data_IF_940619150839
#
_entry.id   IF_940619150839
#
_cell.length_a   1.000
_cell.length_b   1.000
_cell.length_c   1.000
_cell.angle_alpha   90.00
_cell.angle_beta   90.00
_cell.angle_gamma   90.00
#
_symmetry.space_group_name_H-M   'P 1'
#
loop_
_entity.id
_entity.type
_entity.pdbx_description
1 polymer ?
#
# COMPACT_ATOMS: atom_id res chain seq x y z
N UNK A 1 21.20 -26.42 2.04
CA UNK A 1 21.55 -24.58 2.43
C UNK A 1 19.68 -24.26 2.75
N UNK A 2 19.94 -23.23 3.40
CA UNK A 2 18.44 -22.77 3.46
C UNK A 2 18.56 -20.88 4.00
N UNK A 3 18.15 -20.31 2.75
CA UNK A 3 17.65 -18.86 3.52
C UNK A 3 16.67 -18.66 4.10
N UNK A 4 16.41 -17.43 4.72
CA UNK A 4 15.36 -17.18 5.40
C UNK A 4 15.11 -15.54 5.45
N UNK A 5 14.53 -15.11 4.39
CA UNK A 5 13.82 -13.57 4.22
C UNK A 5 12.76 -13.31 5.24
N UNK A 6 13.18 -12.31 5.99
CA UNK A 6 12.30 -11.33 6.60
C UNK A 6 12.39 -9.89 6.30
N UNK A 7 11.13 -9.49 6.50
CA UNK A 7 10.98 -7.56 7.08
C UNK A 7 10.05 -7.42 8.46
N UNK A 8 10.71 -6.75 9.37
CA UNK A 8 10.39 -6.67 10.79
C UNK A 8 9.01 -5.19 10.47
N UNK A 9 9.10 -4.81 9.58
CA UNK A 9 7.92 -3.13 9.19
C UNK A 9 7.19 -3.98 8.66
N UNK A 10 6.62 -4.94 8.05
CA UNK A 10 5.63 -5.48 7.23
C UNK A 10 4.68 -6.22 8.24
N UNK A 11 5.11 -7.01 9.25
CA UNK A 11 4.36 -7.33 10.04
C UNK A 11 2.58 -6.72 10.11
N UNK A 12 2.35 -8.10 10.45
CA UNK A 12 0.65 -8.02 9.90
C UNK A 12 -0.05 -8.52 11.11
N UNK A 13 0.28 -8.57 12.82
CA UNK A 13 0.17 -8.95 13.63
C UNK A 13 0.14 -8.14 14.56
N UNK A 14 -0.76 -7.66 15.41
CA UNK A 14 -0.47 -6.82 16.72
C UNK A 14 0.27 -7.34 17.57
N UNK A 15 0.34 -8.75 17.97
CA UNK A 15 1.03 -9.64 18.58
C UNK A 15 2.63 -10.03 18.25
N UNK A 16 3.17 -9.76 17.32
CA UNK A 16 3.92 -10.80 16.74
C UNK A 16 5.20 -11.33 17.56
N UNK A 17 5.63 -12.55 17.66
CA UNK A 17 6.73 -12.70 17.97
C UNK A 17 8.26 -11.82 17.29
N UNK A 18 9.04 -11.67 18.00
CA UNK A 18 10.22 -10.97 17.07
C UNK A 18 10.78 -12.91 16.32
N UNK A 19 10.35 -13.24 15.03
CA UNK A 19 10.89 -14.56 14.65
C UNK A 19 12.47 -14.32 14.14
N UNK A 20 13.11 -13.66 13.83
CA UNK A 20 14.02 -12.99 13.55
C UNK A 20 14.86 -13.59 14.61
N UNK A 21 14.62 -12.72 15.89
CA UNK A 21 15.50 -13.19 17.27
C UNK A 21 15.73 -14.40 17.65
N UNK A 22 14.57 -15.13 17.26
CA UNK A 22 13.86 -16.67 17.12
C UNK A 22 15.09 -17.67 17.03
N UNK A 23 15.69 -17.16 15.36
CA UNK A 23 16.04 -18.16 14.45
C UNK A 23 17.29 -18.60 14.97
N UNK A 24 18.56 -17.85 15.31
CA UNK A 24 19.44 -18.79 16.34
C UNK A 24 19.26 -20.14 17.30
N UNK A 25 18.23 -19.30 17.93
CA UNK A 25 17.61 -20.52 18.80
C UNK A 25 17.72 -22.37 18.15
N UNK A 26 16.73 -21.88 16.72
CA UNK A 26 16.18 -22.89 16.27
C UNK A 26 17.35 -23.59 15.19
N UNK A 27 18.09 -23.31 14.46
CA UNK A 27 19.26 -23.46 13.58
C UNK A 27 20.48 -23.14 14.31
N UNK A 28 20.77 -22.82 15.16
CA UNK A 28 22.18 -22.74 16.23
C UNK A 28 23.01 -21.40 15.33
N UNK A 29 23.58 -21.27 16.81
CA UNK A 29 24.71 -19.67 16.17
C UNK A 29 25.35 -19.26 15.09
N UNK A 30 25.38 -20.62 14.13
CA UNK A 30 26.27 -20.42 12.75
C UNK A 30 25.83 -19.84 11.49
N UNK A 31 24.31 -19.13 12.25
CA UNK A 31 23.53 -18.43 10.72
C UNK A 31 24.12 -16.57 10.54
N UNK A 32 24.70 -16.98 9.44
CA UNK A 32 25.13 -15.30 8.74
C UNK A 32 23.78 -14.47 8.46
N UNK A 33 23.27 -13.42 9.54
CA UNK A 33 22.46 -12.57 9.04
C UNK A 33 23.20 -11.28 7.98
N UNK A 34 22.88 -11.09 7.30
CA UNK A 34 22.44 -9.93 6.30
C UNK A 34 21.42 -8.96 6.13
N UNK A 35 22.01 -7.41 6.51
CA UNK A 35 20.56 -6.59 6.71
C UNK A 35 20.82 -6.16 5.07
N UNK A 36 19.91 -6.10 4.75
CA UNK A 36 19.20 -5.35 3.53
C UNK A 36 19.10 -4.29 3.93
N UNK A 37 19.60 -3.05 3.59
CA UNK A 37 18.88 -1.47 4.02
C UNK A 37 19.03 -0.69 2.99
N UNK A 38 19.46 -0.80 1.67
CA UNK A 38 18.97 -0.37 0.52
C UNK A 38 17.74 -0.48 -0.24
N UNK A 39 16.91 0.54 -0.38
CA UNK A 39 15.86 0.58 -0.95
C UNK A 39 15.84 0.96 -2.44
N UNK A 40 15.35 0.38 -3.76
CA UNK A 40 15.94 0.68 -5.14
C UNK A 40 14.34 0.89 -5.56
N UNK A 41 13.18 0.31 -5.03
CA UNK A 41 12.14 0.32 -5.34
C UNK A 41 11.70 1.45 -5.68
N UNK A 42 11.22 2.36 -4.31
CA UNK A 42 10.53 3.53 -4.63
C UNK A 42 11.35 4.53 -5.23
N UNK A 43 10.26 5.69 -5.06
CA UNK A 43 11.26 7.37 -5.26
C UNK A 43 11.96 7.61 -3.96
N UNK A 44 12.78 8.18 -3.94
CA UNK A 44 13.24 9.33 -2.83
C UNK A 44 12.47 9.40 -1.72
N UNK A 45 10.90 10.58 -2.04
CA UNK A 45 10.50 10.76 -1.93
C UNK A 45 9.27 10.08 -1.15
N UNK A 46 9.11 8.83 -1.56
CA UNK A 46 7.98 7.79 -0.93
C UNK A 46 8.70 7.04 -0.19
N UNK A 47 10.13 6.58 -0.32
CA UNK A 47 10.82 6.29 0.58
C UNK A 47 11.21 7.02 2.16
N UNK A 48 11.41 8.04 1.97
CA UNK A 48 11.59 9.08 3.29
C UNK A 48 10.40 9.42 3.86
N UNK A 49 8.85 9.39 3.55
CA UNK A 49 8.00 9.70 3.70
C UNK A 49 7.70 8.04 4.47
N UNK A 50 7.73 6.41 3.78
CA UNK A 50 7.67 5.27 4.35
C UNK A 50 8.27 5.15 5.46
N UNK A 51 9.66 6.16 5.81
CA UNK A 51 11.04 5.62 6.74
C UNK A 51 9.85 6.73 8.09
N UNK A 52 8.99 7.78 7.57
CA UNK A 52 8.82 9.02 8.54
C UNK A 52 7.78 7.88 9.72
N UNK A 53 7.10 7.31 8.95
CA UNK A 53 5.40 6.38 9.52
C UNK A 53 6.20 5.04 10.18
N UNK A 54 7.40 4.28 9.81
CA UNK A 54 7.56 2.88 10.46
C UNK A 54 8.69 3.72 11.81
N UNK A 55 8.99 2.69 12.63
CA UNK A 55 10.46 2.98 13.62
C UNK A 55 11.75 2.25 12.27
N UNK A 56 11.65 2.33 11.78
CA UNK A 56 12.40 1.73 10.83
C UNK A 56 13.95 2.86 10.20
N UNK A 57 14.56 3.08 11.06
CA UNK A 57 15.33 4.24 10.74
C UNK A 57 17.09 4.14 10.08
N UNK A 58 16.78 2.94 9.19
CA UNK A 58 18.35 2.41 8.87
C UNK A 58 18.32 2.52 7.62
N UNK A 59 16.69 2.80 6.85
CA UNK A 59 16.98 2.43 5.28
C UNK A 59 18.05 3.19 4.45
N UNK A 60 18.85 3.09 3.74
CA UNK A 60 19.65 4.15 3.04
C UNK A 60 18.46 4.13 1.72
N UNK A 61 18.51 5.09 1.05
CA UNK A 61 17.41 5.92 0.50
C UNK A 61 18.34 6.28 -1.19
N UNK A 62 17.89 5.44 -2.02
CA UNK A 62 18.57 5.26 -4.03
C UNK A 62 18.27 6.68 -4.20
N UNK A 63 18.68 7.43 -5.15
CA UNK A 63 18.77 8.81 -5.63
C UNK A 63 17.68 8.96 -7.13
N UNK A 64 16.29 8.48 -6.35
CA UNK A 64 15.40 8.55 -7.58
C UNK A 64 14.21 9.42 -7.14
N UNK A 65 14.59 10.93 -7.67
CA UNK A 65 13.89 11.55 -7.45
C UNK A 65 12.04 11.29 -8.10
N UNK A 66 11.08 11.81 -7.47
CA UNK A 66 9.82 11.14 -7.99
C UNK A 66 8.81 12.77 -7.47
N UNK A 67 7.39 12.38 -7.17
CA UNK A 67 6.44 13.60 -6.82
C UNK A 67 6.86 13.59 -5.51
N UNK A 68 6.26 14.99 -4.73
CA UNK A 68 6.06 14.61 -3.21
C UNK A 68 4.99 13.66 -3.25
N UNK A 69 5.10 12.89 -1.88
CA UNK A 69 3.71 12.09 -1.41
C UNK A 69 2.75 13.41 -1.29
N UNK A 70 1.72 13.31 -1.61
CA UNK A 70 0.56 13.96 -1.57
C UNK A 70 -0.65 13.14 -0.20
N UNK A 71 -0.72 14.24 0.36
CA UNK A 71 -1.71 14.06 1.78
C UNK A 71 -2.98 15.03 1.40
N UNK A 72 -4.12 14.57 1.66
CA UNK A 72 -5.51 14.68 1.78
C UNK A 72 -6.39 14.58 2.55
N UNK A 73 -7.20 14.99 3.25
CA UNK A 73 -8.11 14.99 3.99
C UNK A 73 -9.38 14.98 3.61
N UNK A 74 -10.43 14.08 3.08
CA UNK A 74 -11.93 13.80 2.48
C UNK A 74 -13.00 14.06 3.63
N UNK A 75 -13.76 14.88 3.36
CA UNK A 75 -15.40 14.87 3.70
C UNK A 75 -16.08 13.51 4.16
N UNK A 76 -15.73 12.80 2.85
CA UNK A 76 -16.23 11.35 3.23
C UNK A 76 -16.01 10.57 1.63
N UNK A 77 -15.62 9.26 1.93
CA UNK A 77 -15.18 8.43 0.79
C UNK A 77 -15.66 8.80 -0.53
N UNK A 78 -16.18 9.06 -1.06
CA UNK A 78 -17.06 9.15 -2.36
C UNK A 78 -16.36 10.65 -2.49
N UNK A 79 -16.31 11.69 -1.80
CA UNK A 79 -15.27 12.53 -2.22
C UNK A 79 -13.53 11.86 -2.77
N UNK A 80 -13.07 11.40 -1.58
CA UNK A 80 -11.84 10.77 -2.20
C UNK A 80 -11.92 9.49 -3.22
N UNK A 81 -12.56 9.29 -3.93
CA UNK A 81 -12.76 8.02 -4.71
C UNK A 81 -12.79 8.94 -6.07
N UNK A 82 -13.60 9.78 -6.12
CA UNK A 82 -13.68 11.36 -7.20
C UNK A 82 -12.29 11.46 -7.64
N UNK A 83 -11.69 12.25 -6.37
CA UNK A 83 -10.12 12.46 -6.50
C UNK A 83 -9.37 11.33 -7.11
N UNK A 84 -9.66 10.56 -6.99
CA UNK A 84 -9.12 9.15 -7.32
C UNK A 84 -9.32 9.01 -9.13
N UNK A 85 -10.53 8.87 -9.36
CA UNK A 85 -10.55 8.76 -10.92
C UNK A 85 -10.25 10.25 -11.73
N UNK A 86 -10.05 11.68 -10.89
CA UNK A 86 -9.52 12.51 -11.49
C UNK A 86 -8.24 12.44 -11.67
N UNK A 87 -7.67 12.17 -10.58
CA UNK A 87 -5.74 11.56 -11.07
C UNK A 87 -5.88 10.71 -11.85
N UNK A 88 -6.30 9.61 -11.66
CA UNK A 88 -6.24 8.46 -13.33
C UNK A 88 -6.64 9.38 -14.86
N UNK A 89 -7.31 10.05 -14.77
CA UNK A 89 -7.60 10.82 -16.04
C UNK A 89 -6.66 11.39 -16.24
N UNK A 90 -5.99 12.37 -15.78
CA UNK A 90 -5.03 13.01 -16.25
C UNK A 90 -3.81 12.70 -15.91
N UNK A 91 -3.29 11.40 -15.59
CA UNK A 91 -2.16 10.70 -15.52
C UNK A 91 -2.14 9.35 -16.67
N UNK A 92 -1.68 9.08 -17.13
CA UNK A 92 -1.67 7.75 -18.22
C UNK A 92 -0.14 6.95 -17.27
N UNK A 93 -0.43 6.08 -16.38
CA UNK A 93 0.19 5.04 -15.47
C UNK A 93 -0.42 3.68 -15.89
N UNK A 94 0.76 2.84 -16.02
CA UNK A 94 0.16 1.04 -16.82
C UNK A 94 -0.20 0.66 -15.85
N UNK A 95 -0.26 1.05 -14.02
CA UNK A 95 -0.96 0.42 -13.24
C UNK A 95 -1.22 1.55 -12.01
N UNK A 96 -2.36 1.51 -11.39
CA UNK A 96 -2.74 2.05 -10.04
C UNK A 96 -3.45 1.27 -9.15
N UNK A 97 -3.42 1.53 -7.65
CA UNK A 97 -3.98 0.45 -7.07
C UNK A 97 -5.01 1.97 -5.67
N UNK A 98 -5.84 1.53 -5.59
CA UNK A 98 -6.77 1.50 -4.10
C UNK A 98 -6.65 1.05 -3.38
N UNK A 99 -6.12 1.30 -1.98
CA UNK A 99 -5.81 0.26 -0.97
C UNK A 99 -6.51 0.97 0.20
N UNK A 100 -7.50 0.27 0.85
CA UNK A 100 -8.23 -0.20 1.58
C UNK A 100 -7.56 -0.61 2.96
N UNK A 101 -8.64 -0.07 4.28
CA UNK A 101 -7.62 -0.67 5.45
C UNK A 101 -8.69 -2.29 6.14
N UNK A 102 -10.19 -2.13 5.42
CA UNK A 102 -10.73 -3.27 5.72
C UNK A 102 -11.26 -4.15 4.43
N UNK A 103 -11.84 -5.23 4.34
CA UNK A 103 -12.31 -5.81 3.06
C UNK A 103 -13.95 -5.40 2.56
N UNK A 104 -13.80 -4.77 3.91
CA UNK A 104 -15.90 -4.21 3.27
C UNK A 104 -15.67 -3.06 2.96
N UNK A 105 -14.51 -1.92 3.47
CA UNK A 105 -14.11 -0.77 2.37
C UNK A 105 -14.18 -1.04 1.07
N UNK A 106 -12.81 -2.12 0.52
CA UNK A 106 -12.40 -1.95 -0.28
C UNK A 106 -13.75 -2.63 -1.23
N UNK A 107 -14.60 -3.19 -1.10
CA UNK A 107 -15.27 -4.01 -1.57
C UNK A 107 -16.32 -2.53 -2.27
N UNK A 108 -16.54 -1.99 -1.02
CA UNK A 108 -17.55 -0.26 -1.72
C UNK A 108 -16.80 0.44 -2.70
N UNK A 109 -15.75 0.27 -1.98
CA UNK A 109 -14.98 1.50 -2.85
C UNK A 109 -14.98 0.80 -4.35
N UNK A 110 -14.49 -0.32 -4.82
CA UNK A 110 -14.97 -1.22 -5.77
C UNK A 110 -16.01 -1.08 -6.73
N UNK A 111 -17.08 -1.37 -5.80
CA UNK A 111 -18.55 -1.15 -6.83
C UNK A 111 -18.53 0.31 -7.18
N UNK A 112 -18.34 1.55 -6.15
CA UNK A 112 -18.29 2.52 -6.78
C UNK A 112 -17.71 3.03 -8.10
N UNK A 113 -16.19 2.74 -7.51
CA UNK A 113 -15.27 3.14 -8.65
C UNK A 113 -14.97 1.99 -9.78
N UNK A 114 -16.11 0.79 -10.17
CA UNK A 114 -16.35 0.56 -11.42
C UNK A 114 -17.95 1.14 -11.93
N UNK A 115 -18.40 1.53 -11.38
CA UNK A 115 -19.71 2.31 -11.91
C UNK A 115 -19.44 3.71 -12.10
N UNK A 116 -18.69 4.23 -11.32
CA UNK A 116 -18.40 5.72 -12.16
C UNK A 116 -17.43 5.39 -13.27
N UNK A 117 -16.26 4.33 -12.96
CA UNK A 117 -15.53 4.33 -14.02
C UNK A 117 -16.65 3.92 -15.69
N UNK A 118 -17.11 3.27 -15.17
CA UNK A 118 -18.39 2.62 -16.87
C UNK A 118 -19.06 4.23 -17.19
N UNK A 119 -19.72 4.60 -16.37
CA UNK A 119 -20.77 6.23 -16.82
C UNK A 119 -19.62 7.16 -17.00
N UNK A 120 -18.10 6.98 -17.05
CA UNK A 120 -16.68 7.91 -17.44
C UNK A 120 -16.15 7.12 -19.02
N UNK A 121 -16.89 6.38 -19.13
CA UNK A 121 -16.78 5.77 -20.72
C UNK A 121 -15.49 5.12 -20.35
N UNK A 122 -14.89 4.30 -19.34
CA UNK A 122 -13.50 3.98 -18.94
C UNK A 122 -13.69 2.23 -19.10
N UNK A 123 -12.76 1.93 -19.69
CA UNK A 123 -12.65 0.29 -20.16
C UNK A 123 -12.58 -0.19 -18.57
N UNK A 124 -13.49 -0.86 -18.16
CA UNK A 124 -13.44 -1.25 -16.69
C UNK A 124 -13.34 -3.21 -16.96
N UNK A 125 -13.63 -3.71 -18.16
CA UNK A 125 -13.48 -4.91 -18.48
C UNK A 125 -11.49 -5.05 -18.54
N UNK A 126 -11.19 -4.54 -19.27
CA UNK A 126 -9.33 -4.83 -19.17
C UNK A 126 -8.35 -4.10 -18.57
N UNK A 127 -9.25 -3.09 -17.44
CA UNK A 127 -8.41 -2.19 -16.97
C UNK A 127 -9.05 -2.06 -15.22
N UNK A 128 -9.68 -2.36 -15.09
CA UNK A 128 -10.27 -2.57 -13.66
C UNK A 128 -10.32 -3.82 -13.08
N UNK A 129 -9.56 -4.27 -11.89
CA UNK A 129 -9.62 -5.29 -10.90
C UNK A 129 -9.90 -5.00 -9.52
N UNK A 130 -10.15 -6.38 -8.81
CA UNK A 130 -10.68 -6.41 -7.25
C UNK A 130 -9.31 -7.42 -6.79
N UNK A 131 -8.50 -7.55 -5.88
CA UNK A 131 -7.68 -8.12 -5.81
C UNK A 131 -8.29 -8.78 -4.43
N UNK A 132 -8.58 -9.83 -3.95
CA UNK A 132 -9.55 -10.62 -2.64
C UNK A 132 -8.59 -12.10 -2.88
N UNK A 133 -9.11 -12.58 -1.79
CA UNK A 133 -8.14 -14.06 -1.07
C UNK A 133 -8.22 -14.89 -2.12
N UNK A 134 -9.10 -14.56 -3.39
CA UNK A 134 -9.32 -16.04 -4.47
C UNK A 134 -8.89 -15.31 -5.36
N UNK A 135 -8.42 -14.29 -5.39
CA UNK A 135 -8.27 -13.39 -7.03
C UNK A 135 -6.83 -13.87 -7.30
N UNK A 136 -6.37 -14.67 -8.46
CA UNK A 136 -4.94 -15.41 -8.58
C UNK A 136 -4.06 -14.49 -9.72
N UNK A 137 -4.98 -13.89 -10.43
CA UNK A 137 -4.35 -12.11 -11.73
C UNK A 137 -4.99 -11.07 -11.38
N UNK A 138 -4.11 -9.55 -11.55
CA UNK A 138 -4.83 -8.88 -11.38
C UNK A 138 -4.48 -7.85 -12.69
N UNK A 139 -4.99 -7.14 -13.13
CA UNK A 139 -4.75 -6.53 -14.73
C UNK A 139 -4.15 -5.35 -14.46
N UNK A 140 -3.63 -4.67 -15.95
CA UNK A 140 -3.14 -3.17 -16.25
C UNK A 140 -4.78 -2.35 -15.55
N UNK A 141 -4.16 -1.77 -15.11
CA UNK A 141 -4.94 -0.37 -14.64
C UNK A 141 -5.52 -0.47 -13.15
N UNK A 142 -6.36 0.16 -12.99
CA UNK A 142 -6.63 -0.01 -11.61
C UNK A 142 -7.40 -1.01 -10.94
N UNK A 143 -6.50 -1.62 -9.90
CA UNK A 143 -6.41 -2.21 -8.69
C UNK A 143 -7.10 -2.24 -7.47
N UNK A 144 -8.15 -2.29 -6.98
CA UNK A 144 -9.02 -2.12 -5.53
C UNK A 144 -8.46 -3.47 -4.70
N UNK A 145 -8.20 -3.40 -3.46
CA UNK A 145 -7.60 -4.21 -2.84
C UNK A 145 -7.39 -3.76 -1.14
N UNK A 146 -7.30 -4.93 -0.05
CA UNK A 146 -6.58 -4.43 0.97
C UNK A 146 -5.20 -4.60 1.40
N UNK A 147 -4.66 -3.61 2.63
CA UNK A 147 -3.24 -3.76 2.32
C UNK A 147 -2.42 -5.12 3.15
N UNK A 148 -3.49 -6.09 3.79
CA UNK A 148 -2.70 -7.58 3.05
C UNK A 148 -2.64 -7.96 2.50
N UNK A 149 -3.65 -7.85 0.99
CA UNK A 149 -3.22 -8.73 -0.09
C UNK A 149 -2.72 -8.04 -0.80
N UNK A 150 -2.44 -6.28 -0.78
CA UNK A 150 -1.20 -5.47 -1.38
C UNK A 150 0.44 -6.05 -1.24
N UNK A 151 0.49 -6.74 0.00
CA UNK A 151 1.91 -7.08 -0.14
C UNK A 151 2.73 -8.17 -0.94
N UNK A 152 3.47 -7.83 -1.57
CA UNK A 152 4.15 -8.30 -2.35
C UNK A 152 3.62 -8.18 -4.11
N UNK A 153 2.56 -7.11 -4.26
CA UNK A 153 2.49 -6.06 -5.42
C UNK A 153 3.13 -4.87 -5.54
N UNK A 154 3.08 -4.67 -6.75
CA UNK A 154 3.96 -3.24 -6.64
C UNK A 154 2.77 -2.55 -8.45
N UNK A 155 2.63 -0.36 -7.85
CA UNK A 155 2.07 -0.02 -8.81
C UNK A 155 2.48 0.98 -8.51
N UNK A 156 2.58 1.53 -10.20
CA UNK A 156 2.82 2.75 -10.50
C UNK A 156 2.30 4.14 -9.63
N UNK A 157 0.87 3.88 -9.22
CA UNK A 157 0.47 4.86 -8.47
C UNK A 157 0.02 4.26 -7.49
N UNK A 158 -0.64 4.70 -5.97
CA UNK A 158 -0.55 3.63 -5.05
C UNK A 158 -1.28 5.10 -3.96
N UNK A 159 -2.94 4.96 -4.07
CA UNK A 159 -3.61 5.46 -3.01
C UNK A 159 -4.76 4.53 -1.99
N UNK A 160 -3.54 5.44 -1.20
CA UNK A 160 -4.17 4.96 0.40
C UNK A 160 -5.49 5.35 0.93
N UNK A 161 -6.44 4.84 1.12
CA UNK A 161 -7.35 4.93 1.69
C UNK A 161 -7.51 4.81 3.63
N UNK A 162 -7.50 5.77 4.23
CA UNK A 162 -7.55 5.87 5.58
C UNK A 162 -8.72 6.29 5.73
N UNK A 163 -8.91 6.26 7.66
CA UNK A 163 -9.92 7.60 8.43
C UNK A 163 -9.37 7.28 9.50
N UNK A 164 -9.62 8.96 10.37
CA UNK A 164 -9.07 9.44 11.35
C UNK A 164 -8.95 7.96 12.38
N UNK A 165 -9.82 7.09 12.42
CA UNK A 165 -10.35 5.94 13.33
C UNK A 165 -9.16 4.69 13.54
N UNK A 166 -8.34 4.82 12.02
CA UNK A 166 -7.24 4.09 11.78
C UNK A 166 -5.64 4.15 12.17
N UNK A 167 -5.83 4.34 13.76
CA UNK A 167 -5.00 4.82 14.02
C UNK A 167 -4.12 3.55 15.39
N UNK A 168 -4.81 2.40 14.95
CA UNK A 168 -4.01 2.02 15.95
C UNK A 168 -2.08 1.39 15.16
N UNK A 169 -1.03 0.82 15.98
CA UNK A 169 -0.24 0.17 15.60
C UNK A 169 0.02 -0.35 14.08
N UNK A 170 -0.76 -1.59 14.23
CA UNK A 170 -1.43 -1.89 12.88
C UNK A 170 -1.56 -0.96 11.94
N UNK A 171 -2.66 0.15 12.12
CA UNK A 171 -2.83 0.63 11.11
C UNK A 171 -1.64 1.64 10.78
N UNK A 172 -0.68 1.86 11.39
CA UNK A 172 0.34 2.65 11.07
C UNK A 172 1.34 1.75 10.53
N UNK A 173 1.61 0.20 10.72
CA UNK A 173 2.25 -0.48 9.72
C UNK A 173 1.30 -0.39 8.29
N UNK A 174 0.00 -0.70 8.11
CA UNK A 174 -0.56 -0.98 6.89
C UNK A 174 -0.37 0.14 5.74
N UNK A 175 -0.30 1.48 6.81
CA UNK A 175 0.07 2.89 6.09
C UNK A 175 1.60 2.66 5.18
N UNK A 176 2.37 2.03 6.26
CA UNK A 176 3.99 1.53 5.97
C UNK A 176 3.62 0.76 4.90
N UNK A 177 3.06 -0.33 4.93
CA UNK A 177 2.69 -1.29 3.36
C UNK A 177 2.32 -0.62 2.52
N UNK A 178 1.41 0.36 2.02
CA UNK A 178 0.76 1.08 1.34
C UNK A 178 1.92 2.10 0.65
N UNK A 179 2.60 2.72 1.39
CA UNK A 179 3.66 3.54 1.03
C UNK A 179 4.29 2.69 -0.06
N UNK A 180 5.13 1.64 0.82
CA UNK A 180 6.43 0.76 -0.11
C UNK A 180 5.55 -0.41 -1.11
N UNK A 181 4.19 -0.07 -1.51
CA UNK A 181 3.57 -0.36 -3.09
C UNK A 181 3.75 0.53 -4.06
N UNK A 182 3.82 1.71 -3.71
CA UNK A 182 4.12 2.59 -4.85
C UNK A 182 5.55 2.63 -5.35
N UNK A 183 5.68 3.09 -6.64
CA UNK A 183 6.96 2.85 -7.72
C UNK A 183 7.23 4.16 -7.90
N UNK A 184 6.01 5.21 -8.14
CA UNK A 184 5.95 6.68 -8.96
C UNK A 184 5.53 7.65 -8.00
N UNK A 185 4.21 7.24 -7.42
CA UNK A 185 3.35 8.31 -7.01
C UNK A 185 2.71 7.46 -5.73
N UNK A 186 2.53 8.64 -4.65
CA UNK A 186 1.70 7.77 -3.67
C UNK A 186 0.92 9.19 -2.83
N UNK A 187 -0.42 8.86 -2.76
CA UNK A 187 -1.43 9.41 -2.29
C UNK A 187 -2.04 9.06 -1.19
N UNK A 188 -1.87 9.45 0.15
CA UNK A 188 -2.77 8.97 1.34
C UNK A 188 -3.38 10.18 2.05
N UNK A 189 -5.03 9.54 1.80
CA UNK A 189 -6.28 10.07 1.43
C UNK A 189 -6.68 9.90 2.75
N UNK A 190 -7.26 10.40 3.61
CA UNK A 190 -7.63 10.65 5.04
C UNK A 190 -9.19 10.98 4.75
N UNK A 191 -10.03 9.54 5.21
CA UNK A 191 -11.42 10.48 5.13
C UNK A 191 -11.53 10.54 6.72
N UNK A 192 -12.70 11.34 6.58
CA UNK A 192 -13.09 11.85 7.82
C UNK A 192 -14.53 10.25 8.43
N UNK A 193 -14.10 10.00 9.41
CA UNK A 193 -15.20 9.62 9.59
C UNK A 193 -16.60 9.95 10.01
N UNK A 194 -17.63 9.30 9.21
CA UNK A 194 -19.05 9.01 9.44
C UNK A 194 -19.70 9.14 10.48
N UNK A 195 -19.92 9.91 11.26
CA UNK A 195 -21.04 9.91 12.54
C UNK A 195 -22.39 8.93 11.91
N UNK A 196 -22.00 7.80 11.75
CA UNK A 196 -23.21 6.68 11.38
C UNK A 196 -23.67 5.91 13.27
#
# INVERSE_FOLDING_TARGET
>A
KMTILGDKAQTMEEKTRDVLSFLPRVFGRGIRKINMNKSYRNTMEIASYANSISDVSDMELFERHGKPVEEQTFSDRKAALEAVLEKLRLEEFETAAVIEMTQERAMKSAAYLKERMEELGMDTENRFSVVDRDSTRFKKGLTVTTFYLAKGLEFDQVFALYTTQDNTPLHRQARYICATRALHELYMYEVKASQD
#
